data_IF_341326652583
#
_entry.id   IF_341326652583
#
_cell.length_a   1.000
_cell.length_b   1.000
_cell.length_c   1.000
_cell.angle_alpha   90.00
_cell.angle_beta   90.00
_cell.angle_gamma   90.00
#
_symmetry.space_group_name_H-M   'P 1'
#
loop_
_entity.id
_entity.type
_entity.pdbx_description
1 polymer ?
#
# COMPACT_ATOMS: atom_id res chain seq x y z
N UNK A 1 0.88 -22.63 26.30
CA UNK A 1 1.17 -22.38 25.26
C UNK A 1 0.48 -20.77 25.24
N UNK A 2 1.11 -19.62 24.47
CA UNK A 2 0.74 -19.12 23.78
C UNK A 2 1.03 -18.32 22.65
N UNK A 3 0.11 -18.24 21.34
CA UNK A 3 -0.20 -17.94 20.03
C UNK A 3 -0.53 -16.39 20.36
N UNK A 4 0.54 -15.75 18.57
CA UNK A 4 0.03 -14.47 18.69
C UNK A 4 0.11 -14.40 17.05
N UNK A 5 -1.20 -14.27 16.57
CA UNK A 5 -1.99 -14.18 15.63
C UNK A 5 -1.22 -13.38 14.09
N UNK A 6 -1.21 -13.73 13.22
CA UNK A 6 -0.53 -13.13 12.57
C UNK A 6 -1.66 -11.83 11.57
N UNK A 7 -1.18 -11.04 10.93
CA UNK A 7 -2.46 -9.56 10.09
C UNK A 7 -3.44 -10.45 9.44
N UNK A 8 -2.98 -11.87 8.93
CA UNK A 8 -4.66 -12.01 8.23
C UNK A 8 -5.47 -12.81 8.96
N UNK A 9 -6.89 -12.39 8.99
CA UNK A 9 -7.23 -12.69 10.44
C UNK A 9 -7.73 -14.43 10.24
N UNK A 10 -8.25 -15.08 11.19
CA UNK A 10 -7.70 -16.43 11.09
C UNK A 10 -9.42 -17.04 10.49
N UNK A 11 -10.40 -16.71 10.00
CA UNK A 11 -11.47 -16.98 9.10
C UNK A 11 -11.26 -16.42 7.60
N UNK A 12 -10.78 -15.28 7.50
CA UNK A 12 -9.80 -15.28 5.98
C UNK A 12 -8.95 -16.62 5.55
N UNK A 13 -8.12 -16.97 6.56
CA UNK A 13 -7.04 -18.00 6.35
C UNK A 13 -8.09 -19.47 6.11
N UNK A 14 -9.13 -19.70 6.72
CA UNK A 14 -9.75 -20.77 7.11
C UNK A 14 -10.61 -20.42 5.71
N UNK A 15 -10.85 -19.88 5.16
CA UNK A 15 -11.88 -19.74 3.97
C UNK A 15 -10.77 -19.64 2.76
N UNK A 16 -9.45 -19.61 2.64
CA UNK A 16 -8.48 -20.10 1.47
C UNK A 16 -8.36 -21.32 1.85
N UNK A 17 -8.19 -21.75 2.94
CA UNK A 17 -7.74 -23.31 3.09
C UNK A 17 -9.07 -24.17 2.37
N UNK A 18 -10.12 -23.81 2.87
CA UNK A 18 -11.33 -24.96 2.12
C UNK A 18 -11.30 -25.32 0.77
N UNK A 19 -10.52 -24.23 -0.06
CA UNK A 19 -10.82 -24.43 -1.41
C UNK A 19 -9.48 -25.39 -1.96
N UNK A 20 -9.02 -25.88 -0.66
CA UNK A 20 -8.04 -27.49 -1.03
C UNK A 20 -8.72 -28.53 -0.43
N UNK A 21 -8.81 -29.85 -2.13
CA UNK A 21 -9.54 -30.60 -1.55
C UNK A 21 -8.34 -31.96 -0.61
N UNK A 22 -9.48 -31.93 0.80
CA UNK A 22 -8.84 -32.92 1.28
C UNK A 22 -8.36 -32.72 2.70
N UNK A 23 -8.28 -31.78 2.63
CA UNK A 23 -7.61 -31.39 4.28
C UNK A 23 -7.36 -29.92 4.33
N UNK A 24 -7.70 -29.56 5.74
CA UNK A 24 -6.88 -28.17 6.01
C UNK A 24 -4.71 -28.21 5.52
N UNK A 25 -4.91 -27.64 4.27
CA UNK A 25 -3.30 -27.09 3.82
C UNK A 25 -3.19 -25.57 4.75
N UNK A 26 -2.25 -25.86 5.87
CA UNK A 26 -2.43 -24.44 6.43
C UNK A 26 -1.94 -23.51 5.72
N UNK A 27 -2.91 -22.28 5.75
CA UNK A 27 -2.55 -20.78 4.85
C UNK A 27 -0.92 -20.66 4.59
N UNK A 28 -0.18 -21.00 5.53
CA UNK A 28 1.19 -20.72 5.02
C UNK A 28 1.72 -21.74 3.96
N UNK A 29 1.47 -22.86 3.61
CA UNK A 29 1.70 -23.57 3.03
C UNK A 29 0.38 -23.38 1.78
N UNK A 30 -0.28 -22.34 1.77
CA UNK A 30 -0.91 -21.94 0.44
C UNK A 30 0.22 -21.40 -0.36
N UNK A 31 0.77 -20.12 0.64
CA UNK A 31 1.39 -19.59 -0.25
C UNK A 31 2.59 -20.50 -1.10
N UNK A 32 3.13 -21.20 -0.32
CA UNK A 32 3.97 -22.48 -1.23
C UNK A 32 3.59 -22.91 -2.47
N UNK A 33 2.39 -23.36 -2.48
CA UNK A 33 1.70 -23.94 -3.72
C UNK A 33 1.18 -23.15 -4.95
N UNK A 34 0.82 -22.29 -4.72
CA UNK A 34 0.53 -20.95 -5.54
C UNK A 34 1.68 -20.06 -5.74
N UNK A 35 2.49 -19.71 -5.06
CA UNK A 35 3.78 -18.95 -5.42
C UNK A 35 4.87 -19.39 -5.83
N UNK A 36 5.11 -19.79 -6.91
CA UNK A 36 7.04 -19.98 -7.05
C UNK A 36 8.17 -18.91 -6.16
N UNK A 37 9.01 -19.26 -6.49
CA UNK A 37 9.94 -18.40 -5.36
C UNK A 37 10.21 -17.29 -6.26
N UNK A 38 10.14 -16.61 -7.37
CA UNK A 38 10.54 -15.45 -7.86
C UNK A 38 9.16 -14.63 -7.71
N UNK A 39 7.69 -15.22 -7.37
CA UNK A 39 7.02 -14.58 -7.52
C UNK A 39 7.07 -14.43 -5.49
N UNK A 40 7.58 -15.32 -4.77
CA UNK A 40 7.59 -14.60 -3.59
C UNK A 40 8.13 -13.78 -3.35
N UNK A 41 9.70 -13.44 -4.05
CA UNK A 41 10.70 -12.72 -4.27
C UNK A 41 10.39 -10.83 -4.53
N UNK A 42 9.24 -11.43 -5.13
CA UNK A 42 8.63 -10.04 -6.06
C UNK A 42 7.29 -9.33 -5.21
N UNK A 43 7.11 -10.25 -4.38
CA UNK A 43 5.89 -10.14 -3.10
C UNK A 43 6.73 -9.49 -1.84
N UNK A 44 7.74 -9.83 -1.60
CA UNK A 44 8.93 -9.05 -1.12
C UNK A 44 8.89 -7.91 -0.91
N UNK A 45 9.41 -7.62 -2.48
CA UNK A 45 10.17 -6.36 -2.75
C UNK A 45 8.45 -5.60 -2.65
N UNK A 46 7.58 -6.05 -3.15
CA UNK A 46 5.92 -5.53 -3.36
C UNK A 46 5.46 -4.50 -1.59
N UNK A 47 6.06 -5.69 -0.75
CA UNK A 47 5.92 -5.52 1.00
C UNK A 47 6.68 -3.98 1.17
N UNK A 48 7.97 -4.10 0.95
CA UNK A 48 8.59 -3.60 1.49
C UNK A 48 9.29 -2.80 0.53
N UNK A 49 8.92 -1.74 -0.32
CA UNK A 49 9.52 -0.75 -1.94
C UNK A 49 10.05 0.39 -1.42
N UNK A 50 10.54 0.39 -2.77
CA UNK A 50 11.59 1.43 -2.39
C UNK A 50 10.84 2.87 -2.29
N UNK A 51 11.33 3.50 -1.00
CA UNK A 51 10.84 5.46 -1.43
C UNK A 51 11.82 6.23 -2.23
N UNK A 52 11.34 7.57 -2.63
CA UNK A 52 11.75 8.39 -3.27
C UNK A 52 11.24 9.52 -2.31
N UNK A 53 12.97 10.41 -1.79
CA UNK A 53 12.52 11.75 -1.29
C UNK A 53 13.03 12.64 -1.85
N UNK A 54 12.16 13.50 -2.38
CA UNK A 54 12.22 14.73 -3.37
C UNK A 54 11.83 15.93 -2.52
N UNK A 55 12.28 16.87 -2.24
CA UNK A 55 12.44 18.13 -1.33
C UNK A 55 12.18 17.36 -0.09
N UNK A 56 11.00 18.07 0.50
CA UNK A 56 10.53 17.37 1.88
C UNK A 56 8.80 16.28 1.52
N UNK A 57 9.11 16.05 0.52
CA UNK A 57 7.45 14.57 0.37
C UNK A 57 8.38 13.72 -0.11
N UNK A 58 7.90 12.41 0.61
CA UNK A 58 8.39 10.86 0.21
C UNK A 58 6.95 10.44 -0.69
N UNK A 59 7.38 9.54 -1.40
CA UNK A 59 6.89 9.04 -2.54
C UNK A 59 6.96 7.45 -2.79
N UNK A 60 5.85 6.67 -2.98
CA UNK A 60 6.11 5.41 -3.66
C UNK A 60 7.22 5.46 -4.86
N UNK A 61 8.30 4.78 -4.57
CA UNK A 61 9.17 4.55 -6.09
C UNK A 61 8.48 4.37 -7.50
N UNK A 62 7.86 3.30 -7.19
CA UNK A 62 6.91 2.14 -8.26
C UNK A 62 5.95 2.85 -9.15
N UNK A 63 5.45 3.95 -8.47
CA UNK A 63 4.03 4.46 -8.86
C UNK A 63 4.38 6.10 -9.78
N UNK A 64 5.56 6.14 -9.23
CA UNK A 64 6.32 7.85 -9.86
C UNK A 64 6.15 7.82 -11.50
N UNK A 65 5.91 8.65 -11.73
CA UNK A 65 6.13 8.99 -13.69
C UNK A 65 7.65 9.30 -13.97
N UNK A 66 7.83 8.17 -14.96
CA UNK A 66 9.40 7.54 -15.30
C UNK A 66 10.37 9.12 -15.27
N UNK A 67 9.48 10.17 -15.50
CA UNK A 67 10.49 11.40 -15.83
C UNK A 67 10.10 12.37 -14.74
N UNK A 68 9.48 12.31 -13.48
CA UNK A 68 9.55 12.79 -12.19
C UNK A 68 10.54 13.01 -11.94
N UNK A 69 10.95 14.23 -11.95
CA UNK A 69 12.71 15.47 -11.63
C UNK A 69 12.15 17.04 -10.61
N UNK A 70 12.90 16.97 -10.28
CA UNK A 70 12.86 18.37 -9.21
C UNK A 70 12.31 19.55 -9.79
N UNK A 71 12.10 19.40 -11.13
CA UNK A 71 11.17 20.68 -11.71
C UNK A 71 9.59 20.16 -11.55
N UNK A 72 9.73 18.65 -12.17
CA UNK A 72 8.17 18.08 -12.20
C UNK A 72 7.57 18.43 -10.49
N UNK A 73 8.31 18.04 -9.45
CA UNK A 73 8.30 18.74 -8.10
C UNK A 73 8.21 20.46 -7.74
N UNK A 74 8.63 20.74 -8.24
CA UNK A 74 8.12 22.75 -8.08
C UNK A 74 7.18 22.90 -8.75
N UNK A 75 7.02 22.47 -9.92
CA UNK A 75 5.57 22.67 -10.66
C UNK A 75 4.44 22.15 -9.60
N UNK A 76 4.65 21.01 -9.05
CA UNK A 76 3.58 20.37 -8.01
C UNK A 76 3.43 21.11 -6.84
N UNK A 77 4.65 21.55 -6.45
CA UNK A 77 4.75 22.72 -5.62
C UNK A 77 3.88 23.93 -5.12
N UNK A 78 4.18 24.31 -6.88
CA UNK A 78 3.12 25.99 -6.96
C UNK A 78 1.94 25.42 -7.34
N UNK A 79 1.55 24.25 -7.68
CA UNK A 79 0.08 23.67 -8.29
C UNK A 79 -0.66 23.71 -6.87
N UNK A 80 0.09 22.93 -5.80
CA UNK A 80 -0.61 22.50 -4.58
C UNK A 80 -0.43 23.96 -3.30
N UNK A 81 0.49 25.03 -3.73
CA UNK A 81 0.58 26.16 -2.90
C UNK A 81 1.23 25.73 -1.96
N UNK A 82 2.45 24.83 -1.87
CA UNK A 82 3.12 24.13 -0.44
C UNK A 82 2.58 23.48 -0.20
N UNK A 83 1.64 22.97 -0.19
CA UNK A 83 0.80 21.51 0.83
C UNK A 83 1.56 20.32 0.32
N UNK A 84 2.34 20.19 0.88
CA UNK A 84 3.18 18.77 0.89
C UNK A 84 2.65 17.43 0.93
N UNK A 85 1.64 17.48 2.10
CA UNK A 85 0.90 16.74 2.51
C UNK A 85 -0.24 16.14 1.49
N UNK A 86 -0.67 17.28 0.66
CA UNK A 86 -1.89 16.94 -0.31
C UNK A 86 -0.49 16.55 -1.80
N UNK A 87 0.43 16.96 -2.09
CA UNK A 87 0.93 16.35 -2.66
C UNK A 87 1.44 14.75 -3.01
N UNK A 88 1.85 14.02 -1.84
CA UNK A 88 2.21 13.45 -1.59
C UNK A 88 0.95 12.08 -1.51
N UNK A 89 -0.79 13.11 -0.48
CA UNK A 89 -1.63 12.31 -1.12
C UNK A 89 -1.56 11.49 -2.41
N UNK A 90 -2.06 12.71 -3.27
CA UNK A 90 -2.21 12.53 -4.31
C UNK A 90 -1.16 12.16 -5.38
N UNK A 91 0.64 12.25 -5.13
CA UNK A 91 1.17 10.95 -5.87
C UNK A 91 1.29 9.45 -5.62
N UNK A 92 0.66 9.42 -4.46
CA UNK A 92 0.97 7.97 -3.60
C UNK A 92 -0.55 7.62 -3.74
N UNK A 93 -1.36 8.38 -4.54
CA UNK A 93 -2.88 7.34 -4.40
C UNK A 93 -2.73 6.07 -5.70
N UNK A 94 -3.16 4.56 -5.42
CA UNK A 94 -3.02 3.80 -6.13
C UNK A 94 -4.21 3.20 -6.19
N UNK A 95 -4.39 2.80 -7.17
CA UNK A 95 -6.03 1.63 -7.27
C UNK A 95 -5.19 0.15 -6.99
N UNK A 96 -5.73 -0.70 -6.34
CA UNK A 96 -5.83 -1.91 -6.31
C UNK A 96 -5.57 -3.33 -7.42
N UNK A 97 -6.56 -2.46 -8.10
CA UNK A 97 -6.68 -2.89 -9.56
C UNK A 97 -6.12 -2.78 -10.56
N UNK A 98 -5.07 -1.58 -10.12
CA UNK A 98 -4.15 -1.68 -11.04
C UNK A 98 -3.03 -2.72 -11.27
N UNK A 99 -2.46 -3.66 -10.11
CA UNK A 99 -1.65 -3.95 -10.01
C UNK A 99 -2.14 -5.66 -10.44
N UNK A 100 -3.30 -6.13 -9.91
CA UNK A 100 -3.90 -7.01 -9.77
C UNK A 100 -4.78 -7.85 -11.73
N UNK A 101 -4.48 -7.08 -13.05
CA UNK A 101 -4.83 -7.41 -13.93
C UNK A 101 -5.56 -8.36 -14.11
N UNK A 102 -5.09 -9.51 -13.82
CA UNK A 102 -5.14 -10.84 -14.02
C UNK A 102 -5.83 -11.96 -12.71
N UNK A 103 -5.72 -10.83 -11.94
CA UNK A 103 -6.87 -11.89 -10.59
C UNK A 103 -8.05 -11.95 -11.12
N UNK A 104 -8.63 -12.96 -10.61
CA UNK A 104 -9.76 -13.49 -10.50
C UNK A 104 -10.87 -12.60 -9.94
N UNK A 105 -11.96 -11.76 -10.67
CA UNK A 105 -12.92 -11.14 -10.59
C UNK A 105 -13.44 -11.37 -9.10
N UNK A 106 -13.83 -12.65 -8.29
CA UNK A 106 -14.63 -12.61 -7.50
C UNK A 106 -13.46 -11.76 -5.89
N UNK A 107 -12.03 -12.08 -6.37
CA UNK A 107 -11.39 -11.63 -5.21
C UNK A 107 -11.33 -9.57 -5.13
N UNK A 108 -11.15 -9.28 -6.42
CA UNK A 108 -11.45 -8.05 -6.29
C UNK A 108 -12.74 -7.20 -6.27
N UNK A 109 -13.24 -8.24 -6.33
CA UNK A 109 -15.13 -7.52 -5.63
C UNK A 109 -15.68 -7.93 -4.22
N UNK A 110 -14.08 -8.32 -3.40
CA UNK A 110 -14.79 -9.12 -2.04
C UNK A 110 -13.87 -8.04 -1.05
N UNK A 111 -14.59 -7.12 -0.56
CA UNK A 111 -14.47 -6.04 -0.22
C UNK A 111 -13.42 -6.50 0.89
N UNK A 112 -13.50 -7.24 1.71
CA UNK A 112 -12.89 -7.87 2.96
C UNK A 112 -11.55 -8.80 2.61
N UNK A 113 -10.98 -8.73 1.05
CA UNK A 113 -10.13 -9.39 1.09
C UNK A 113 -9.40 -8.07 1.04
N UNK A 114 -10.02 -7.28 -0.04
CA UNK A 114 -9.06 -5.95 -0.24
C UNK A 114 -8.77 -5.05 0.49
N UNK A 115 -9.34 -4.71 1.92
CA UNK A 115 -9.17 -4.69 2.78
C UNK A 115 -7.82 -5.02 3.66
N UNK A 116 -8.21 -6.68 4.12
CA UNK A 116 -6.65 -7.36 4.30
C UNK A 116 -5.29 -7.35 3.64
N UNK A 117 -5.78 -7.30 2.20
CA UNK A 117 -4.56 -6.66 1.16
C UNK A 117 -4.04 -5.47 1.87
N UNK A 118 -4.48 -4.61 1.88
CA UNK A 118 -4.24 -2.99 2.45
C UNK A 118 -3.70 -2.78 3.16
N UNK A 119 -4.53 -4.10 4.71
CA UNK A 119 -4.13 -3.84 6.01
C UNK A 119 -2.38 -4.04 6.03
N UNK A 120 -1.72 -5.29 5.27
CA UNK A 120 -0.75 -5.48 5.03
C UNK A 120 -0.16 -4.97 4.58
N UNK A 121 -0.58 -3.89 3.59
CA UNK A 121 0.13 -2.84 2.94
C UNK A 121 0.44 -1.57 3.80
N UNK A 122 -0.40 -1.29 4.46
CA UNK A 122 -0.17 -0.47 5.48
C UNK A 122 0.73 -0.96 6.96
N UNK A 123 0.88 -2.01 7.15
CA UNK A 123 1.95 -2.38 8.22
C UNK A 123 2.89 -2.49 7.91
N UNK A 124 3.50 -3.02 6.57
CA UNK A 124 4.90 -3.30 6.12
C UNK A 124 5.53 -1.87 5.05
N UNK A 125 4.73 -1.09 4.55
CA UNK A 125 4.97 0.44 4.23
C UNK A 125 5.03 1.13 5.43
N UNK A 126 4.39 1.14 6.24
CA UNK A 126 4.41 1.94 7.95
C UNK A 126 5.90 1.42 8.20
N UNK A 127 6.10 0.48 8.74
CA UNK A 127 7.40 -0.25 9.10
C UNK A 127 8.74 0.09 8.58
N UNK A 128 8.14 -0.04 7.18
CA UNK A 128 9.74 0.48 6.05
C UNK A 128 10.03 1.82 6.17
N UNK A 129 8.75 3.20 6.16
CA UNK A 129 9.15 4.32 6.32
C UNK A 129 9.52 4.48 7.87
N UNK A 130 8.98 4.06 8.48
CA UNK A 130 9.15 4.45 10.05
C UNK A 130 10.67 4.09 10.26
N UNK A 131 11.72 3.09 9.41
CA UNK A 131 12.66 2.71 9.35
C UNK A 131 13.61 3.76 8.74
N UNK A 132 13.16 4.20 7.26
CA UNK A 132 13.71 5.24 6.88
C UNK A 132 13.91 6.43 7.19
N UNK A 133 12.25 7.30 7.87
CA UNK A 133 12.08 8.16 8.05
C UNK A 133 11.98 8.21 9.74
N UNK A 134 12.78 8.33 10.55
CA UNK A 134 12.35 7.63 11.99
C UNK A 134 11.27 9.17 12.34
N UNK A 135 11.64 10.35 12.15
CA UNK A 135 11.49 11.67 12.71
C UNK A 135 9.90 11.88 12.22
N UNK A 136 9.26 11.53 11.04
CA UNK A 136 8.26 11.87 10.67
C UNK A 136 6.90 10.56 10.67
N UNK A 137 6.00 11.37 10.88
CA UNK A 137 4.51 10.07 10.87
C UNK A 137 3.89 10.30 9.93
N UNK A 138 3.66 9.04 9.24
CA UNK A 138 2.78 8.72 7.88
C UNK A 138 1.32 8.72 8.20
N UNK A 139 0.17 8.57 7.71
CA UNK A 139 -1.05 8.40 7.16
C UNK A 139 -1.04 7.77 6.41
N UNK A 140 -1.68 6.32 6.57
CA UNK A 140 -2.31 5.67 4.98
C UNK A 140 -4.07 6.19 5.25
N UNK A 141 -4.45 5.80 4.27
CA UNK A 141 -5.85 6.08 3.73
C UNK A 141 -6.42 5.13 2.90
N UNK A 142 -7.31 4.24 3.02
CA UNK A 142 -7.73 3.45 2.15
C UNK A 142 -9.31 3.22 1.45
N UNK A 143 -10.20 2.83 0.65
CA UNK A 143 -11.34 3.11 0.27
C UNK A 143 -11.26 3.18 -1.13
N UNK A 144 -12.54 3.31 -1.41
CA UNK A 144 -13.18 3.81 -2.87
C UNK A 144 -12.40 5.16 -3.45
N UNK A 145 -12.20 5.14 -4.97
CA UNK A 145 -12.24 6.31 -5.64
C UNK A 145 -11.14 7.67 -4.77
N UNK A 146 -10.04 7.02 -3.69
CA UNK A 146 -9.35 8.36 -3.12
C UNK A 146 -8.33 8.86 -4.43
N UNK A 147 -8.25 10.17 -4.36
CA UNK A 147 -7.83 11.18 -5.19
C UNK A 147 -8.27 11.08 -7.09
N UNK A 148 -8.98 10.49 -6.93
CA UNK A 148 -9.78 10.06 -8.57
C UNK A 148 -9.38 8.46 -8.85
N UNK A 149 -8.36 7.52 -8.13
CA UNK A 149 -8.53 6.18 -8.69
C UNK A 149 -9.50 5.34 -8.55
N UNK A 150 -9.52 5.08 -9.43
CA UNK A 150 -10.82 3.64 -10.01
C UNK A 150 -11.01 3.07 -9.09
N UNK A 151 -12.01 2.21 -8.20
CA UNK A 151 -11.82 0.90 -7.59
C UNK A 151 -11.05 1.17 -6.19
N UNK A 152 -10.82 -0.02 -5.23
CA UNK A 152 -10.50 0.28 -4.23
C UNK A 152 -9.15 0.79 -4.20
N UNK A 153 -8.73 1.77 -3.28
CA UNK A 153 -7.43 2.20 -3.31
C UNK A 153 -6.89 2.64 -2.31
N UNK A 154 -5.64 2.67 -2.08
CA UNK A 154 -4.66 3.60 -0.89
C UNK A 154 -3.80 4.48 -1.20
N UNK A 155 -3.36 5.50 0.05
CA UNK A 155 -2.72 6.43 -0.29
C UNK A 155 -1.52 6.42 1.05
N UNK A 156 -1.07 7.28 0.84
CA UNK A 156 -0.19 7.69 2.16
C UNK A 156 -0.02 9.03 2.12
N UNK A 157 0.81 9.66 3.07
CA UNK A 157 1.45 10.95 3.46
C UNK A 157 1.55 11.15 4.75
N UNK A 158 2.53 12.54 4.92
CA UNK A 158 3.16 13.02 6.14
C UNK A 158 2.23 13.48 6.55
N UNK A 159 1.70 13.22 7.95
CA UNK A 159 1.51 14.34 8.90
C UNK A 159 2.38 15.46 9.25
N UNK A 160 1.87 16.74 9.12
CA UNK A 160 2.23 18.07 8.97
C UNK A 160 1.97 18.94 10.40
N UNK A 161 2.14 19.58 11.18
CA UNK A 161 1.41 20.73 11.43
C UNK A 161 0.46 21.24 10.37
N UNK A 162 -0.51 21.85 10.41
CA UNK A 162 -1.53 22.79 9.47
C UNK A 162 -0.74 24.02 10.17
N UNK A 163 -0.02 24.45 9.11
CA UNK A 163 0.65 25.53 8.28
C UNK A 163 -1.13 26.70 8.92
N UNK A 164 -1.11 26.98 10.08
CA UNK A 164 -1.88 28.12 10.25
C UNK A 164 -2.81 29.12 9.19
N UNK A 165 -3.63 29.11 8.69
CA UNK A 165 -3.60 30.27 7.46
C UNK A 165 -3.41 31.43 8.10
N UNK A 166 -2.13 32.00 8.27
CA UNK A 166 -2.35 33.91 8.83
C UNK A 166 -3.17 34.24 7.47
N UNK A 167 -4.47 34.41 7.97
CA UNK A 167 -5.35 35.34 7.35
C UNK A 167 -4.69 36.85 7.02
#
# INVERSE_FOLDING_TARGET
MKTFDGLIPPEQRAAFNEQFIGGAVPFFSYATEKCAIDGMLAAAHFFTPDFTLIGDCVFLTAIMPPDFDEASYREMEQRYHGDHSAMERWVNAWSVGDYFLNADPKYMDDEQILTAFTDCLQYYWGQRLKQLFPDREFIFETGYEIEGELGYSITFYQRRASRDRVI
#
